data_IF_904725924370
#
_entry.id   IF_904725924370
#
_cell.length_a   1.000
_cell.length_b   1.000
_cell.length_c   1.000
_cell.angle_alpha   90.00
_cell.angle_beta   90.00
_cell.angle_gamma   90.00
#
_symmetry.space_group_name_H-M   'P 1'
#
loop_
_entity.id
_entity.type
_entity.pdbx_description
1 polymer ?
#
# COMPACT_ATOMS: atom_id res chain seq x y z
N UNK A 1 11.74 7.09 -22.94
CA UNK A 1 11.44 5.46 -21.80
C UNK A 1 11.22 4.75 -22.55
N UNK A 2 9.81 4.79 -23.73
CA UNK A 2 9.40 3.50 -24.16
C UNK A 2 10.21 2.92 -25.61
N UNK A 3 11.15 3.26 -25.65
CA UNK A 3 11.87 3.29 -26.80
C UNK A 3 13.21 2.26 -26.03
N UNK A 4 13.62 2.53 -24.88
CA UNK A 4 14.29 1.83 -24.26
C UNK A 4 14.13 0.39 -23.71
N UNK A 5 13.19 -0.04 -24.28
CA UNK A 5 12.66 -1.49 -24.03
C UNK A 5 12.15 -2.04 -22.45
N UNK A 6 11.97 -0.86 -21.77
CA UNK A 6 11.79 -0.98 -20.58
C UNK A 6 10.34 -1.79 -20.33
N UNK A 7 10.35 -2.79 -19.89
CA UNK A 7 9.18 -4.42 -19.97
C UNK A 7 8.20 -3.66 -18.83
N UNK A 8 8.98 -3.67 -17.66
CA UNK A 8 8.45 -3.70 -15.97
C UNK A 8 8.92 -2.32 -15.13
N UNK A 9 7.37 -1.72 -14.58
CA UNK A 9 7.39 -0.59 -14.16
C UNK A 9 6.86 -0.79 -12.74
N UNK A 10 7.38 -0.44 -11.75
CA UNK A 10 6.92 -0.28 -10.32
C UNK A 10 6.28 1.15 -9.97
N UNK A 11 4.98 1.15 -9.68
CA UNK A 11 4.35 2.61 -9.38
C UNK A 11 4.45 2.29 -7.56
N UNK A 12 4.70 3.33 -6.89
CA UNK A 12 4.80 2.92 -5.51
C UNK A 12 6.15 4.24 -5.02
N UNK A 13 5.85 4.51 -3.78
CA UNK A 13 6.45 5.38 -3.00
C UNK A 13 7.61 6.50 -3.58
N UNK A 14 7.32 7.62 -3.26
CA UNK A 14 8.09 8.22 -2.61
C UNK A 14 7.95 8.42 -0.93
N UNK A 15 9.08 9.32 -0.40
CA UNK A 15 9.51 8.89 0.89
C UNK A 15 8.20 9.65 1.95
N UNK A 16 7.07 9.64 1.43
CA UNK A 16 6.07 10.52 2.10
C UNK A 16 4.93 10.57 1.68
N UNK A 17 3.55 11.30 1.84
CA UNK A 17 2.48 11.41 1.53
C UNK A 17 2.20 12.21 0.35
N UNK A 18 3.25 12.20 -0.53
CA UNK A 18 2.87 12.60 -2.49
C UNK A 18 3.18 11.33 -3.02
N UNK A 19 2.85 10.39 -2.99
CA UNK A 19 1.91 9.26 -3.44
C UNK A 19 0.74 9.34 -3.82
N UNK A 20 0.16 10.07 -4.90
CA UNK A 20 -1.90 9.67 -5.32
C UNK A 20 -2.21 8.50 -5.54
N UNK A 21 -1.22 7.48 -5.53
CA UNK A 21 -1.72 5.80 -5.29
C UNK A 21 -1.74 5.92 -3.67
N UNK A 22 -1.59 6.01 -3.23
CA UNK A 22 -1.58 6.13 -1.57
C UNK A 22 -2.91 6.81 -0.95
N UNK A 23 -3.08 5.48 0.51
CA UNK A 23 -4.20 5.18 0.94
C UNK A 23 -4.60 7.03 1.44
N UNK A 24 -3.69 7.42 2.07
CA UNK A 24 -4.31 9.13 2.59
C UNK A 24 -4.26 9.97 1.35
N UNK A 25 -3.95 9.50 -0.10
CA UNK A 25 -4.66 10.27 -1.04
C UNK A 25 -5.63 9.63 -1.80
N UNK A 26 -5.95 8.62 -1.99
CA UNK A 26 -7.13 7.96 -2.26
C UNK A 26 -8.14 8.07 -1.10
N UNK A 27 -8.18 8.17 -0.24
CA UNK A 27 -8.86 8.65 0.97
C UNK A 27 -8.52 9.72 1.71
N UNK A 28 -8.42 10.63 1.31
CA UNK A 28 -8.07 12.26 2.07
C UNK A 28 -9.65 12.79 2.98
N UNK A 29 -10.64 12.59 2.79
CA UNK A 29 -11.56 12.38 3.62
C UNK A 29 -12.53 11.00 3.67
N UNK A 30 -12.56 10.54 5.00
CA UNK A 30 -13.11 9.50 5.49
C UNK A 30 -14.29 8.93 4.60
N UNK A 31 -14.38 7.54 4.57
CA UNK A 31 -15.37 6.62 3.33
C UNK A 31 -15.41 7.41 2.31
N UNK A 32 -14.53 8.22 1.75
CA UNK A 32 -14.49 8.95 0.62
C UNK A 32 -13.57 8.53 -0.57
N UNK A 33 -13.62 7.56 -1.18
CA UNK A 33 -12.25 6.78 -2.37
C UNK A 33 -12.17 7.62 -3.57
N UNK A 34 -11.41 8.41 -3.63
CA UNK A 34 -11.55 8.94 -5.17
C UNK A 34 -10.19 9.37 -5.74
N UNK A 35 -9.67 8.75 -6.94
CA UNK A 35 -8.16 9.34 -6.90
C UNK A 35 -8.34 10.23 -8.58
N UNK A 36 -6.80 10.90 -8.63
CA UNK A 36 -6.81 12.06 -9.59
C UNK A 36 -6.60 11.22 -11.11
N UNK A 37 -7.42 11.89 -11.52
CA UNK A 37 -7.96 10.91 -13.11
C UNK A 37 -6.36 11.39 -13.87
N UNK A 38 -5.48 12.30 -13.76
CA UNK A 38 -4.49 12.30 -14.28
C UNK A 38 -3.28 10.26 -13.56
N UNK A 39 -4.14 9.84 -12.75
CA UNK A 39 -3.52 8.32 -12.47
C UNK A 39 -3.42 7.50 -13.45
N UNK A 40 -4.77 7.70 -13.65
CA UNK A 40 -5.26 6.15 -15.15
C UNK A 40 -4.51 6.36 -16.41
N UNK A 41 -4.55 7.47 -16.54
CA UNK A 41 -3.51 8.55 -17.79
C UNK A 41 -2.09 7.63 -17.77
N UNK A 42 -1.68 7.77 -16.93
CA UNK A 42 -0.38 7.41 -16.31
C UNK A 42 -0.27 5.85 -15.98
N UNK A 43 -1.48 4.99 -15.50
CA UNK A 43 -1.30 3.69 -15.99
C UNK A 43 -1.67 3.09 -17.69
N UNK A 44 -3.02 3.73 -18.20
CA UNK A 44 -3.15 3.76 -19.65
C UNK A 44 -2.01 3.49 -20.66
N UNK A 45 -1.17 4.76 -20.41
CA UNK A 45 -0.08 5.18 -21.17
C UNK A 45 1.18 3.77 -20.71
N UNK A 46 1.46 3.02 -19.49
CA UNK A 46 2.13 2.60 -19.63
C UNK A 46 1.73 1.26 -20.30
N UNK A 47 0.55 0.41 -20.48
CA UNK A 47 -0.07 -0.53 -20.85
C UNK A 47 -0.50 -0.07 -22.27
N UNK A 48 -0.73 0.94 -23.07
CA UNK A 48 -0.76 1.12 -24.28
C UNK A 48 0.75 0.52 -24.98
N UNK A 49 1.86 0.99 -23.95
CA UNK A 49 3.29 0.71 -24.32
C UNK A 49 3.58 -0.69 -23.96
N UNK A 50 3.16 -1.48 -23.90
CA UNK A 50 3.45 -3.12 -23.32
C UNK A 50 4.10 -2.98 -22.10
N UNK A 51 4.10 -2.01 -21.36
CA UNK A 51 5.10 -2.37 -19.77
C UNK A 51 3.61 -3.24 -19.15
N UNK A 52 4.58 -3.89 -17.90
CA UNK A 52 3.78 -4.77 -16.91
C UNK A 52 4.21 -4.02 -15.48
N UNK A 53 2.85 -3.58 -15.44
CA UNK A 53 2.84 -2.75 -13.95
C UNK A 53 2.88 -3.58 -12.60
N UNK A 54 3.89 -3.36 -11.27
CA UNK A 54 3.75 -3.35 -10.22
C UNK A 54 3.32 -2.31 -9.64
N UNK A 55 2.05 -2.47 -8.55
CA UNK A 55 1.55 -1.12 -7.76
C UNK A 55 1.81 -1.70 -6.35
N UNK A 56 2.43 -0.78 -5.18
CA UNK A 56 2.56 -0.55 -4.38
C UNK A 56 1.22 0.21 -3.57
N UNK A 57 0.65 -0.53 -2.66
CA UNK A 57 -0.67 0.56 -1.56
C UNK A 57 0.27 0.73 -0.27
N UNK A 58 0.43 2.19 -0.45
CA UNK A 58 1.17 2.19 0.39
C UNK A 58 0.34 3.37 1.27
N UNK A 59 0.53 4.08 2.23
CA UNK A 59 0.73 3.26 3.65
C UNK A 59 -0.59 3.55 4.32
N UNK A 60 -0.40 3.89 5.73
CA UNK A 60 -1.50 4.02 6.59
C UNK A 60 -1.88 5.55 6.33
N UNK A 61 -2.95 5.48 6.84
CA UNK A 61 -4.03 7.02 7.06
C UNK A 61 -4.18 7.33 8.21
N UNK A 62 -3.93 8.95 8.34
CA UNK A 62 -3.82 9.67 10.04
C UNK A 62 -5.63 9.50 10.06
N UNK A 63 -6.78 9.66 9.66
CA UNK A 63 -8.22 9.41 9.86
C UNK A 63 -8.27 8.37 10.46
N UNK A 64 -7.39 7.04 10.41
CA UNK A 64 -7.61 5.84 10.88
C UNK A 64 -6.58 5.63 11.89
N UNK A 65 -5.31 5.95 11.44
CA UNK A 65 -4.31 4.78 11.90
C UNK A 65 -3.76 5.94 13.07
N UNK A 66 -3.44 7.19 13.08
CA UNK A 66 -3.31 7.87 13.74
C UNK A 66 -3.37 7.55 15.43
N UNK A 67 -2.12 7.51 16.19
CA UNK A 67 -1.96 7.31 17.75
C UNK A 67 -3.05 8.45 18.41
N UNK A 68 -3.28 9.65 17.56
CA UNK A 68 -3.78 11.20 18.05
C UNK A 68 -5.21 10.45 18.57
N UNK A 69 -5.31 10.92 19.92
CA UNK A 69 -6.68 10.31 20.80
C UNK A 69 -7.92 11.09 20.20
N UNK A 70 -8.31 12.04 19.62
CA UNK A 70 -9.07 12.50 18.34
C UNK A 70 -8.57 12.55 16.92
N UNK A 71 -9.21 11.68 16.08
CA UNK A 71 -9.07 11.17 14.61
C UNK A 71 -9.53 12.54 13.90
N UNK A 72 -9.29 13.22 12.84
CA UNK A 72 -9.25 13.92 12.13
C UNK A 72 -10.60 13.21 10.54
N UNK A 73 -11.55 13.91 10.54
CA UNK A 73 -12.83 13.37 9.35
C UNK A 73 -11.66 13.43 7.95
N UNK A 74 -10.61 14.46 7.85
CA UNK A 74 -10.13 14.46 6.76
C UNK A 74 -8.75 15.23 6.79
N UNK A 75 -7.78 14.98 6.04
CA UNK A 75 -6.74 15.20 6.03
C UNK A 75 -6.26 16.09 4.64
N UNK A 76 -5.23 17.25 4.86
CA UNK A 76 -4.27 17.86 3.83
C UNK A 76 -3.37 17.10 3.07
N UNK A 77 -3.46 17.10 1.79
CA UNK A 77 -2.48 16.35 1.25
C UNK A 77 -1.16 17.12 1.58
N UNK A 78 -0.15 16.51 2.15
CA UNK A 78 1.18 17.25 2.04
C UNK A 78 1.80 16.92 1.05
N UNK A 79 2.53 18.24 0.44
CA UNK A 79 3.41 18.22 -0.57
C UNK A 79 4.30 16.68 -0.30
N UNK A 80 5.45 16.50 -1.50
CA UNK A 80 6.41 15.89 -1.36
C UNK A 80 7.46 16.60 -0.80
N UNK A 81 8.58 15.59 0.06
CA UNK A 81 9.59 16.36 0.72
C UNK A 81 10.39 15.39 1.44
N UNK A 82 11.54 15.47 1.03
CA UNK A 82 12.80 14.56 1.98
C UNK A 82 12.63 14.37 3.40
N UNK A 83 12.65 13.18 4.13
CA UNK A 83 12.53 13.27 5.31
C UNK A 83 13.10 11.88 6.27
N UNK A 84 13.84 12.05 7.11
CA UNK A 84 13.75 11.38 8.56
C UNK A 84 13.08 10.58 8.62
N UNK A 85 12.89 9.64 9.70
CA UNK A 85 12.31 8.66 10.17
C UNK A 85 10.60 9.76 10.86
N UNK A 86 9.60 9.35 10.25
CA UNK A 86 8.10 10.84 11.02
C UNK A 86 7.88 9.48 11.72
N UNK A 87 7.79 10.11 13.22
CA UNK A 87 7.36 9.70 13.87
C UNK A 87 5.82 11.18 14.55
N UNK A 88 5.58 11.58 14.00
CA UNK A 88 4.47 12.46 13.96
C UNK A 88 3.23 12.00 14.46
N UNK A 89 2.16 12.68 15.09
CA UNK A 89 1.05 11.90 15.26
C UNK A 89 0.25 11.80 14.10
N UNK A 90 -0.05 12.28 13.25
CA UNK A 90 -0.20 12.13 11.67
C UNK A 90 1.07 12.00 10.62
N UNK A 91 1.54 11.07 10.78
CA UNK A 91 2.59 10.28 9.76
C UNK A 91 1.86 8.94 9.50
N UNK A 92 1.81 8.64 7.99
CA UNK A 92 1.31 7.23 7.32
C UNK A 92 2.09 6.18 7.52
N UNK A 93 3.26 6.80 8.19
CA UNK A 93 3.88 5.68 8.73
C UNK A 93 3.21 5.20 9.93
N UNK A 94 2.29 5.13 10.51
CA UNK A 94 1.50 4.52 11.58
C UNK A 94 0.45 4.02 10.87
N UNK A 95 0.98 1.86 11.07
CA UNK A 95 0.14 0.84 10.23
C UNK A 95 -1.36 0.55 11.14
N UNK A 96 -2.21 0.43 9.80
CA UNK A 96 -3.14 -0.42 10.08
C UNK A 96 -3.13 -1.89 11.16
N UNK A 97 -3.74 -1.78 12.38
CA UNK A 97 -3.55 -2.97 13.75
C UNK A 97 -4.65 -3.48 14.23
N UNK A 98 -5.88 -2.79 14.16
CA UNK A 98 -6.81 -2.66 14.84
C UNK A 98 -7.87 -3.31 13.33
N UNK A 99 -9.05 -4.75 14.06
CA UNK A 99 -9.73 -5.08 12.87
C UNK A 99 -10.69 -4.40 11.77
N UNK A 100 -10.54 -2.59 12.40
CA UNK A 100 -11.09 -2.07 11.67
C UNK A 100 -10.75 -0.91 10.65
N UNK A 101 -9.01 -0.56 11.50
CA UNK A 101 -8.14 -0.16 10.46
C UNK A 101 -7.80 -0.93 9.31
N UNK A 102 -7.88 -2.18 9.91
CA UNK A 102 -7.17 -3.10 8.47
C UNK A 102 -8.64 -3.51 7.28
N UNK A 103 -9.92 -2.89 8.00
CA UNK A 103 -11.24 -3.35 7.12
C UNK A 103 -10.97 -2.01 6.43
N UNK A 104 -10.47 -0.49 6.93
CA UNK A 104 -10.52 0.36 6.24
C UNK A 104 -9.81 0.21 5.02
N UNK A 105 -8.34 0.33 5.45
CA UNK A 105 -7.52 -0.45 4.45
C UNK A 105 -7.76 -1.01 3.72
N UNK A 106 -8.17 -2.41 3.66
CA UNK A 106 -8.77 -3.27 2.55
C UNK A 106 -10.20 -2.78 1.57
N UNK A 107 -10.51 -1.53 1.83
CA UNK A 107 -11.65 -1.24 1.21
C UNK A 107 -10.87 -0.11 0.01
N UNK A 108 -9.34 0.48 0.44
CA UNK A 108 -8.62 1.18 -0.22
C UNK A 108 -8.09 0.06 -1.14
N UNK A 109 -7.53 -1.19 -1.14
CA UNK A 109 -6.82 -1.92 -0.95
C UNK A 109 -8.19 -2.59 -2.45
N UNK A 110 -9.33 -3.22 -2.08
CA UNK A 110 -10.28 -3.14 -3.08
C UNK A 110 -10.57 -2.88 -4.23
N UNK A 111 -10.36 -1.13 -3.76
CA UNK A 111 -11.09 -0.34 -4.73
C UNK A 111 -10.22 -0.13 -5.85
N UNK A 112 -8.78 0.05 -5.32
CA UNK A 112 -7.39 0.39 -6.24
C UNK A 112 -7.41 -0.79 -7.06
N UNK A 113 -7.78 -2.25 -6.62
CA UNK A 113 -7.35 -3.22 -7.36
C UNK A 113 -8.48 -3.64 -8.43
N UNK A 114 -9.77 -3.09 -8.40
CA UNK A 114 -10.93 -3.46 -9.06
C UNK A 114 -10.98 -2.29 -9.79
N UNK A 115 -10.40 -0.98 -9.80
CA UNK A 115 -9.76 0.00 -10.72
C UNK A 115 -9.07 -0.06 -11.83
N UNK A 116 -8.11 -1.07 -11.31
CA UNK A 116 -6.99 -1.17 -12.31
C UNK A 116 -7.14 -2.44 -12.77
N UNK A 117 -8.10 -3.66 -12.58
CA UNK A 117 -8.43 -4.73 -12.75
C UNK A 117 -8.04 -5.03 -14.21
N UNK A 118 -7.06 -6.10 -14.60
CA UNK A 118 -6.59 -5.76 -15.88
C UNK A 118 -5.28 -5.30 -16.67
N UNK A 119 -5.15 -4.20 -16.37
CA UNK A 119 -4.50 -2.89 -16.07
C UNK A 119 -2.82 -3.06 -15.53
N UNK A 120 -3.19 -3.20 -14.27
CA UNK A 120 -1.88 -3.92 -13.24
C UNK A 120 -1.69 -5.20 -13.01
N UNK A 121 -0.70 -5.94 -12.89
CA UNK A 121 -0.63 -7.49 -12.70
C UNK A 121 0.00 -7.55 -11.36
N UNK A 122 1.07 -7.31 -10.64
CA UNK A 122 1.24 -7.09 -9.44
C UNK A 122 1.40 -5.91 -8.36
N UNK A 123 0.27 -6.55 -7.25
CA UNK A 123 0.41 -5.41 -6.36
C UNK A 123 1.17 -5.78 -5.23
N UNK A 124 1.87 -5.16 -4.31
CA UNK A 124 2.99 -4.84 -3.39
C UNK A 124 2.34 -4.66 -1.98
N UNK A 125 2.26 -4.87 -1.17
CA UNK A 125 1.79 -4.55 0.39
C UNK A 125 2.92 -3.64 1.23
N UNK A 126 2.99 -2.21 1.47
CA UNK A 126 3.68 -1.63 2.01
C UNK A 126 5.02 -1.36 1.27
N UNK A 127 5.80 -0.59 1.97
CA UNK A 127 7.14 -1.07 1.46
C UNK A 127 8.19 -0.40 3.19
N UNK A 128 9.32 -0.84 2.55
CA UNK A 128 10.04 -1.42 4.05
C UNK A 128 9.73 -0.84 5.19
N UNK A 129 9.32 -2.51 5.53
CA UNK A 129 8.47 -2.26 6.74
C UNK A 129 9.01 -2.74 8.09
N UNK A 130 10.39 -3.50 7.40
CA UNK A 130 11.39 -3.84 8.52
C UNK A 130 12.54 -2.78 8.79
N UNK A 131 12.06 -1.08 8.57
CA UNK A 131 12.89 -0.15 9.01
C UNK A 131 11.99 1.43 9.43
N UNK A 132 11.91 2.49 9.14
CA UNK A 132 11.76 3.85 9.24
C UNK A 132 10.26 3.89 8.94
N UNK A 133 9.90 2.80 7.94
CA UNK A 133 8.79 2.99 7.45
C UNK A 133 7.34 1.95 8.09
N UNK A 134 7.67 1.77 9.47
CA UNK A 134 6.63 1.10 10.04
C UNK A 134 6.80 1.64 11.61
N UNK A 135 5.99 2.45 11.81
CA UNK A 135 5.62 2.86 13.39
C UNK A 135 4.65 2.06 14.63
N UNK A 136 5.21 1.76 15.55
CA UNK A 136 6.19 2.50 16.15
C UNK A 136 7.45 1.72 16.23
N UNK A 137 7.55 0.53 15.65
CA UNK A 137 9.29 0.17 15.56
C UNK A 137 8.87 -1.03 14.32
N UNK A 138 9.60 -1.48 13.55
CA UNK A 138 9.25 -2.54 12.61
C UNK A 138 8.37 -3.86 13.26
N UNK A 139 7.94 -4.48 13.01
CA UNK A 139 7.22 -5.81 13.86
C UNK A 139 6.32 -6.59 12.62
N UNK A 140 7.04 -7.35 12.14
CA UNK A 140 6.98 -8.35 11.52
C UNK A 140 5.40 -9.34 11.28
N UNK A 141 4.79 -9.41 12.98
CA UNK A 141 3.79 -10.47 13.08
C UNK A 141 3.20 -9.52 13.28
N UNK A 142 2.62 -7.90 13.25
CA UNK A 142 1.65 -7.43 12.83
C UNK A 142 1.86 -6.82 11.27
N UNK A 143 2.96 -7.15 10.45
CA UNK A 143 3.07 -6.82 8.98
C UNK A 143 2.66 -8.06 8.08
N UNK A 144 2.77 -9.55 8.96
CA UNK A 144 2.40 -10.89 8.30
C UNK A 144 0.87 -10.27 8.64
N UNK A 145 -0.09 -10.11 9.36
CA UNK A 145 -1.51 -9.93 9.54
C UNK A 145 -1.81 -9.71 8.70
N UNK A 146 -1.45 -7.99 8.16
CA UNK A 146 -1.78 -7.42 7.44
C UNK A 146 -2.06 -7.95 5.84
N UNK A 147 -0.72 -8.40 5.58
CA UNK A 147 -0.30 -9.23 4.49
C UNK A 147 -1.09 -10.31 3.77
N UNK A 148 -1.69 -10.97 5.09
CA UNK A 148 -2.30 -12.14 4.79
C UNK A 148 -3.77 -11.33 4.56
N UNK A 149 -4.40 -10.37 5.26
CA UNK A 149 -5.42 -10.08 4.94
C UNK A 149 -5.49 -8.94 3.52
N UNK A 150 -4.86 -8.28 3.12
CA UNK A 150 -4.41 -7.79 1.67
C UNK A 150 -4.82 -8.82 1.18
N UNK A 151 -3.47 -9.85 0.88
CA UNK A 151 -2.88 -11.55 0.26
C UNK A 151 -4.62 -11.36 -0.06
N UNK A 152 -5.88 -11.72 0.71
CA UNK A 152 -7.03 -12.20 0.68
C UNK A 152 -7.78 -11.15 -0.25
N UNK A 153 -7.97 -9.65 -0.16
CA UNK A 153 -8.38 -8.92 -0.32
C UNK A 153 -8.31 -8.68 -2.34
N UNK A 154 -6.95 -8.76 -2.49
CA UNK A 154 -6.38 -8.69 -4.19
C UNK A 154 -6.83 -10.12 -4.62
N UNK A 155 -6.87 -11.25 -3.91
CA UNK A 155 -7.59 -12.40 -5.20
C UNK A 155 -8.88 -12.38 -5.22
N UNK A 156 -9.74 -11.98 -4.13
CA UNK A 156 -11.04 -11.46 -4.10
C UNK A 156 -11.11 -11.03 -5.22
N UNK A 157 -10.70 -9.67 -5.38
CA UNK A 157 -11.08 -8.70 -6.62
C UNK A 157 -10.57 -8.99 -7.47
N UNK A 158 -9.20 -9.25 -7.67
CA UNK A 158 -9.06 -9.94 -9.05
C UNK A 158 -8.03 -11.59 -8.51
N UNK A 159 -8.64 -12.65 -9.29
CA UNK A 159 -7.71 -13.98 -9.46
C UNK A 159 -6.36 -13.59 -10.25
N UNK A 160 -6.67 -13.11 -10.87
CA UNK A 160 -5.44 -12.95 -12.09
C UNK A 160 -4.10 -11.77 -11.27
N UNK A 161 -4.70 -11.26 -10.62
CA UNK A 161 -3.57 -10.36 -9.76
C UNK A 161 -2.63 -11.07 -8.88
N UNK A 162 -1.16 -10.75 -9.17
CA UNK A 162 -0.09 -11.30 -8.39
C UNK A 162 0.35 -10.31 -7.11
N UNK A 163 0.45 -11.38 -6.38
CA UNK A 163 0.95 -10.54 -4.94
C UNK A 163 2.64 -10.55 -5.00
N UNK A 164 3.23 -9.28 -5.22
CA UNK A 164 4.95 -9.10 -4.48
C UNK A 164 4.95 -9.48 -3.25
N UNK A 165 5.46 -10.16 -2.79
CA UNK A 165 6.05 -9.66 -1.28
C UNK A 165 6.90 -8.09 -1.03
N UNK A 166 6.65 -7.35 0.03
CA UNK A 166 6.86 -5.89 0.29
C UNK A 166 8.00 -6.12 0.20
N UNK A 167 8.47 -4.54 -0.45
CA UNK A 167 10.02 -3.78 -0.59
C UNK A 167 10.99 -3.96 0.73
N UNK A 168 11.37 -4.97 1.30
CA UNK A 168 11.94 -5.07 3.00
C UNK A 168 13.17 -4.64 2.71
N UNK A 169 13.54 -3.39 3.26
CA UNK A 169 14.98 -2.58 2.57
C UNK A 169 15.79 -3.09 3.60
N UNK A 170 16.14 -4.38 4.37
CA UNK A 170 17.18 -4.66 4.99
C UNK A 170 17.19 -6.19 4.68
N UNK A 171 18.68 -7.13 4.57
CA UNK A 171 18.28 -8.54 4.38
C UNK A 171 17.65 -9.38 5.89
N UNK A 172 17.50 -8.95 6.54
CA UNK A 172 16.88 -9.80 7.42
C UNK A 172 15.54 -11.13 7.27
N UNK A 173 16.64 -12.03 7.29
CA UNK A 173 15.78 -12.97 7.01
C UNK A 173 15.29 -13.30 8.52
N UNK A 174 15.47 -13.15 9.46
CA UNK A 174 14.06 -13.35 10.59
C UNK A 174 12.80 -12.76 10.39
N UNK A 175 13.06 -11.32 10.04
CA UNK A 175 11.60 -10.60 9.75
C UNK A 175 10.98 -10.87 8.90
N UNK A 176 11.39 -11.38 7.30
CA UNK A 176 10.76 -12.08 6.37
C UNK A 176 10.05 -13.30 7.05
N UNK A 177 11.05 -14.25 7.99
CA UNK A 177 10.14 -15.67 8.73
C UNK A 177 9.68 -15.41 9.74
N UNK A 178 9.37 -13.89 10.11
CA UNK A 178 8.06 -14.22 11.35
C UNK A 178 7.15 -13.07 10.50
N UNK A 179 6.63 -12.79 9.20
CA UNK A 179 6.22 -12.12 8.59
C UNK A 179 5.00 -13.11 7.96
N UNK A 180 5.32 -14.15 8.40
CA UNK A 180 4.73 -15.57 8.07
C UNK A 180 2.94 -15.04 7.84
N UNK A 181 1.82 -15.30 6.92
CA UNK A 181 0.65 -15.05 6.94
C UNK A 181 0.38 -16.44 6.91
N UNK A 182 0.01 -16.19 8.54
CA UNK A 182 -1.20 -17.86 8.72
C UNK A 182 -1.68 -18.36 7.77
N UNK A 183 -1.22 -19.66 7.06
CA UNK A 183 -2.28 -20.07 5.53
C UNK A 183 -3.45 -20.65 6.36
N UNK A 184 -4.57 -19.78 5.59
CA UNK A 184 -5.68 -20.50 5.69
C UNK A 184 -6.03 -21.37 4.98
N UNK A 185 -5.96 -22.75 5.30
CA UNK A 185 -5.60 -24.26 4.78
C UNK A 185 -6.52 -24.17 3.61
N UNK A 186 -6.75 -24.44 2.93
CA UNK A 186 -8.04 -24.77 2.23
C UNK A 186 -8.82 -25.97 2.91
N UNK A 187 -9.95 -25.60 2.72
CA UNK A 187 -10.82 -26.75 3.36
C UNK A 187 -10.48 -27.59 2.69
N UNK A 188 -10.53 -29.26 3.17
CA UNK A 188 -10.23 -30.66 1.82
C UNK A 188 -11.58 -30.71 1.66
#
# INVERSE_FOLDING_TARGET
>A
MFDAAIKYVRIGQYENTSDMTGWDWVEHDKERLSLKPEVDAYVDSLVENGAVIELQLLYGNPIYTSPAGVLPRSISLTPASVHNRDLGLYSIFWPPKTPEQIAAFLRYTKWMVNRFRGRVRYYSLWNEEDASYWNLNPNPEEYGRLLGEFTKAVRQTDSEAKIVYGGQATLDTEFASRARCVPVRPVP
#
